data_IF_704614646263
#
_entry.id   IF_704614646263
#
_cell.length_a   1.000
_cell.length_b   1.000
_cell.length_c   1.000
_cell.angle_alpha   90.00
_cell.angle_beta   90.00
_cell.angle_gamma   90.00
#
_symmetry.space_group_name_H-M   'P 1'
#
loop_
_entity.id
_entity.type
_entity.pdbx_description
1 polymer ?
#
# COMPACT_ATOMS: atom_id res chain seq x y z
N UNK A 1 6.30 5.90 8.70
CA UNK A 1 7.57 5.91 7.07
C UNK A 1 7.51 7.60 7.00
N UNK A 2 6.05 7.74 6.68
CA UNK A 2 5.88 9.33 6.12
C UNK A 2 6.38 10.15 7.35
N UNK A 3 6.60 10.55 8.84
CA UNK A 3 7.36 11.26 9.62
C UNK A 3 8.72 11.33 9.50
N UNK A 4 9.21 9.89 9.44
CA UNK A 4 10.65 9.98 9.24
C UNK A 4 11.36 10.64 7.93
N UNK A 5 10.80 10.37 6.63
CA UNK A 5 11.18 11.39 5.44
C UNK A 5 11.03 12.85 5.51
N UNK A 6 9.73 13.17 6.32
CA UNK A 6 9.61 14.25 6.91
C UNK A 6 10.84 15.20 8.10
N UNK A 7 11.21 14.06 8.73
CA UNK A 7 11.95 14.79 9.51
C UNK A 7 11.40 14.67 10.77
N UNK A 8 9.70 14.50 11.05
CA UNK A 8 9.18 14.98 12.09
C UNK A 8 9.36 14.13 13.19
N UNK A 9 8.91 14.75 14.34
CA UNK A 9 8.57 14.43 15.61
C UNK A 9 7.52 14.32 16.44
N UNK A 10 6.16 14.32 15.72
CA UNK A 10 4.52 14.52 15.78
C UNK A 10 4.46 12.93 16.81
N UNK A 11 5.38 11.80 16.41
CA UNK A 11 4.32 10.46 16.82
C UNK A 11 5.58 9.84 17.57
N UNK A 12 6.01 10.53 19.15
CA UNK A 12 7.44 9.48 20.03
C UNK A 12 7.11 8.66 20.63
N UNK A 13 5.40 7.86 20.52
CA UNK A 13 5.25 6.65 21.53
C UNK A 13 4.02 5.61 20.85
N UNK A 14 3.55 4.64 21.10
CA UNK A 14 2.82 4.08 20.57
C UNK A 14 1.36 4.30 21.18
N UNK A 15 1.67 4.70 22.47
CA UNK A 15 0.30 5.44 23.00
C UNK A 15 -0.12 7.12 22.99
N UNK A 16 1.04 7.35 22.95
CA UNK A 16 0.89 8.97 22.14
C UNK A 16 0.25 8.71 20.66
N UNK A 17 0.75 7.97 20.70
CA UNK A 17 0.05 7.67 18.31
C UNK A 17 -1.24 7.71 18.42
N UNK A 18 -1.72 6.86 19.48
CA UNK A 18 -3.48 6.39 19.45
C UNK A 18 -4.05 7.35 19.66
N UNK A 19 -3.62 8.20 20.74
CA UNK A 19 -4.78 9.72 21.43
C UNK A 19 -4.55 9.97 20.52
N UNK A 20 -3.19 10.22 19.75
CA UNK A 20 -3.12 11.92 18.57
C UNK A 20 -4.02 11.50 17.59
N UNK A 21 -3.81 10.18 16.89
CA UNK A 21 -5.27 9.90 16.25
C UNK A 21 -6.17 9.73 15.91
N UNK A 22 -6.73 9.72 17.33
CA UNK A 22 -8.36 9.62 17.91
C UNK A 22 -8.87 11.00 18.29
N UNK A 23 -8.06 12.03 18.54
CA UNK A 23 -8.33 13.53 18.48
C UNK A 23 -8.21 13.93 17.01
N UNK A 24 -7.45 13.50 16.05
CA UNK A 24 -7.31 14.42 15.24
C UNK A 24 -8.45 13.68 14.06
N UNK A 25 -8.43 12.76 13.84
CA UNK A 25 -9.29 12.34 12.17
C UNK A 25 -10.42 11.29 13.58
N UNK A 26 -10.55 10.79 14.25
CA UNK A 26 -11.39 10.18 15.25
C UNK A 26 -11.15 8.69 14.72
N UNK A 27 -12.32 8.11 15.20
CA UNK A 27 -12.22 6.32 14.24
C UNK A 27 -11.70 6.05 13.01
N UNK A 28 -12.35 6.61 12.21
CA UNK A 28 -12.10 6.91 10.68
C UNK A 28 -10.64 6.70 10.19
N UNK A 29 -10.09 7.68 11.18
CA UNK A 29 -8.38 7.75 10.62
C UNK A 29 -7.58 6.60 11.00
N UNK A 30 -8.45 5.62 11.55
CA UNK A 30 -7.56 3.82 11.69
C UNK A 30 -8.09 3.49 11.08
N UNK A 31 -9.06 3.46 9.97
CA UNK A 31 -9.65 2.54 8.32
C UNK A 31 -9.96 3.37 7.50
N UNK A 32 -9.05 4.39 7.13
CA UNK A 32 -8.99 5.25 5.89
C UNK A 32 -8.23 4.55 4.65
N UNK A 33 -6.89 3.81 5.02
CA UNK A 33 -6.61 2.95 4.35
C UNK A 33 -6.82 1.03 4.07
N UNK A 34 -8.01 0.45 4.77
CA UNK A 34 -7.80 -0.32 5.15
C UNK A 34 -8.46 -0.92 3.97
N UNK A 35 -9.62 -0.42 3.42
CA UNK A 35 -10.42 -1.08 2.07
C UNK A 35 -8.89 -1.26 0.62
N UNK A 36 -8.35 -0.57 0.49
CA UNK A 36 -7.58 -1.05 -0.65
C UNK A 36 -6.22 -1.66 -0.21
N UNK A 37 -6.03 -1.70 0.97
CA UNK A 37 -5.26 -2.74 1.38
C UNK A 37 -6.24 -4.20 1.73
N UNK A 38 -7.15 -4.30 2.14
CA UNK A 38 -7.86 -5.85 1.75
C UNK A 38 -8.20 -6.34 0.14
N UNK A 39 -7.95 -4.99 -0.69
CA UNK A 39 -8.40 -5.49 -2.11
C UNK A 39 -6.64 -6.03 -2.53
N UNK A 40 -5.80 -5.71 -1.94
CA UNK A 40 -4.58 -5.88 -2.67
C UNK A 40 -3.99 -7.56 -1.86
N UNK A 41 -4.31 -7.21 -0.60
CA UNK A 41 -4.02 -8.72 0.17
C UNK A 41 -5.00 -9.91 -0.65
N UNK A 42 -5.98 -9.77 -0.49
CA UNK A 42 -7.42 -10.85 -1.03
C UNK A 42 -6.73 -11.12 -2.71
N UNK A 43 -6.75 -9.77 -3.43
CA UNK A 43 -6.32 -9.85 -4.88
C UNK A 43 -4.70 -10.95 -4.94
N UNK A 44 -4.06 -10.55 -4.33
CA UNK A 44 -2.60 -11.47 -4.42
C UNK A 44 -2.52 -12.77 -4.03
N UNK A 45 -3.46 -13.17 -2.77
CA UNK A 45 -3.43 -14.26 -2.31
C UNK A 45 -4.55 -15.16 -3.43
N UNK A 46 -5.57 -14.70 -3.99
CA UNK A 46 -5.99 -15.33 -5.07
C UNK A 46 -5.58 -16.01 -6.23
N UNK A 47 -4.58 -14.47 -6.52
CA UNK A 47 -3.81 -14.71 -8.03
C UNK A 47 -2.77 -15.71 -7.72
N UNK A 48 -1.99 -15.61 -6.72
CA UNK A 48 -0.92 -16.66 -5.96
C UNK A 48 -1.27 -18.16 -5.94
N UNK A 49 -2.42 -18.40 -5.52
CA UNK A 49 -2.70 -19.25 -4.88
C UNK A 49 -3.68 -19.89 -6.33
N UNK A 50 -4.36 -19.45 -7.28
CA UNK A 50 -4.53 -20.00 -8.76
C UNK A 50 -3.26 -20.42 -9.53
N UNK A 51 -2.31 -19.39 -9.51
CA UNK A 51 -0.83 -19.92 -10.19
C UNK A 51 -0.20 -20.89 -9.80
N UNK A 52 0.21 -21.25 -8.18
CA UNK A 52 0.13 -22.29 -7.90
C UNK A 52 -0.27 -23.76 -8.05
N UNK A 53 -1.59 -23.50 -8.02
CA UNK A 53 -2.36 -25.05 -8.33
C UNK A 53 -2.62 -24.92 -9.53
N UNK A 54 -2.59 -24.12 -10.39
CA UNK A 54 -2.57 -24.53 -11.69
C UNK A 54 -1.55 -25.16 -12.44
N UNK A 55 -0.16 -24.36 -12.22
CA UNK A 55 1.23 -24.86 -12.69
C UNK A 55 1.60 -26.58 -11.74
N UNK A 56 0.37 -26.72 -10.32
CA UNK A 56 0.81 -27.95 -9.63
C UNK A 56 0.30 -28.83 -10.33
N UNK A 57 -1.04 -28.65 -11.44
CA UNK A 57 -1.67 -29.61 -13.02
C UNK A 57 -0.80 -30.14 -13.39
N UNK A 58 0.53 -29.29 -14.07
CA UNK A 58 0.87 -29.16 -15.61
C UNK A 58 2.36 -29.73 -15.60
N UNK A 59 3.24 -29.54 -14.12
CA UNK A 59 4.79 -29.47 -13.82
C UNK A 59 4.94 -30.27 -12.83
N UNK A 60 5.45 -31.26 -12.32
CA UNK A 60 5.20 -32.37 -11.26
C UNK A 60 6.57 -31.94 -10.74
N UNK A 61 7.57 -31.25 -11.49
CA UNK A 61 9.30 -31.32 -11.22
C UNK A 61 8.95 -29.93 -9.89
N UNK A 62 9.46 -29.76 -8.75
CA UNK A 62 9.60 -29.26 -7.60
C UNK A 62 10.33 -27.77 -7.84
N UNK A 63 11.35 -28.19 -8.92
CA UNK A 63 12.70 -26.79 -8.92
C UNK A 63 11.75 -25.87 -9.87
N UNK A 64 11.22 -26.45 -10.77
CA UNK A 64 10.62 -25.55 -11.98
C UNK A 64 9.25 -24.69 -10.98
N UNK A 65 8.42 -25.37 -9.97
CA UNK A 65 7.26 -24.72 -9.25
C UNK A 65 7.78 -23.67 -8.49
N UNK A 66 9.09 -24.14 -7.45
CA UNK A 66 9.58 -23.23 -7.02
C UNK A 66 9.74 -22.18 -7.59
N UNK A 67 10.54 -21.77 -8.71
CA UNK A 67 10.65 -20.82 -9.71
C UNK A 67 9.56 -19.94 -10.09
N UNK A 68 8.50 -20.70 -10.95
CA UNK A 68 7.20 -19.81 -11.34
C UNK A 68 6.78 -19.57 -9.60
N UNK A 69 6.82 -20.01 -8.98
CA UNK A 69 5.89 -19.35 -7.57
C UNK A 69 6.76 -18.03 -7.38
N UNK A 70 7.88 -17.88 -7.51
CA UNK A 70 8.39 -16.46 -6.98
C UNK A 70 8.61 -15.83 -7.71
N UNK A 71 8.64 -15.89 -9.43
CA UNK A 71 8.44 -15.55 -9.99
C UNK A 71 7.47 -15.02 -10.03
N UNK A 72 6.25 -14.89 -10.05
CA UNK A 72 4.77 -15.26 -10.16
C UNK A 72 4.50 -14.09 -8.64
N UNK A 73 4.65 -14.91 -7.60
CA UNK A 73 4.87 -13.52 -6.36
C UNK A 73 5.52 -12.20 -6.32
N UNK A 74 6.43 -12.24 -7.49
CA UNK A 74 7.13 -10.66 -7.38
C UNK A 74 5.90 -10.16 -8.30
N UNK A 75 5.88 -10.83 -10.03
CA UNK A 75 4.36 -10.12 -10.55
C UNK A 75 3.85 -9.62 -10.35
N UNK A 76 2.66 -10.38 -9.56
CA UNK A 76 1.37 -10.22 -8.74
C UNK A 76 1.57 -8.76 -7.76
N UNK A 77 2.77 -9.15 -7.16
CA UNK A 77 2.83 -7.76 -5.86
C UNK A 77 3.42 -6.34 -6.76
N UNK A 78 3.84 -6.82 -8.12
CA UNK A 78 4.20 -5.64 -8.78
C UNK A 78 2.76 -5.01 -9.42
N UNK A 79 1.70 -5.93 -9.76
CA UNK A 79 0.54 -5.21 -10.71
C UNK A 79 0.07 -5.21 -9.07
N UNK A 80 -0.66 -5.84 -7.78
CA UNK A 80 -1.11 -5.07 -6.96
C UNK A 80 -0.46 -3.60 -5.85
N UNK A 81 0.68 -3.61 -6.62
CA UNK A 81 1.65 -2.18 -5.82
C UNK A 81 0.96 -0.75 -5.63
N UNK A 82 0.17 -0.61 -6.94
CA UNK A 82 -0.47 0.88 -6.86
C UNK A 82 -1.84 0.97 -5.73
N UNK A 83 -2.43 -0.30 -5.27
CA UNK A 83 -3.37 -0.15 -4.74
C UNK A 83 -2.75 -0.19 -2.90
N UNK A 84 -1.43 -0.80 -2.82
CA UNK A 84 -0.50 -0.51 -1.79
C UNK A 84 -0.12 1.01 -1.17
N UNK A 85 0.09 1.35 -2.74
CA UNK A 85 0.31 2.89 -2.53
C UNK A 85 -0.15 3.36 -1.82
N UNK A 86 -2.13 3.41 -2.85
CA UNK A 86 -3.05 4.08 -2.27
C UNK A 86 -3.05 3.91 -0.91
N UNK A 87 -3.33 2.95 -0.12
CA UNK A 87 -3.33 2.40 1.68
C UNK A 87 -2.38 3.28 2.20
N UNK A 88 -1.23 3.12 1.77
CA UNK A 88 -0.37 4.19 2.38
C UNK A 88 -0.69 5.15 2.50
N UNK A 89 -0.82 6.20 1.29
CA UNK A 89 -1.67 7.50 1.01
C UNK A 89 -2.59 7.82 2.18
N UNK A 90 -3.74 7.45 2.18
CA UNK A 90 -4.94 7.23 2.77
C UNK A 90 -4.83 7.28 4.30
N UNK A 91 -3.98 6.28 4.45
CA UNK A 91 -3.39 6.60 6.09
C UNK A 91 -3.12 7.62 6.60
N UNK A 92 -2.14 8.19 5.74
CA UNK A 92 -1.84 9.72 6.35
C UNK A 92 -2.08 10.95 5.92
N UNK A 93 -3.05 10.50 4.92
CA UNK A 93 -4.33 11.81 4.84
C UNK A 93 -4.76 12.23 5.89
N UNK A 94 -4.91 13.41 5.87
CA UNK A 94 -5.15 14.49 7.41
C UNK A 94 -4.73 14.49 8.27
N UNK A 95 -3.74 13.71 8.32
CA UNK A 95 -2.76 13.43 9.57
C UNK A 95 -2.38 14.92 9.89
N UNK A 96 -1.68 15.16 10.86
CA UNK A 96 -0.41 16.61 11.04
C UNK A 96 0.68 15.93 10.40
N UNK A 97 0.98 15.06 9.62
CA UNK A 97 2.48 14.90 8.73
C UNK A 97 2.22 16.07 7.43
N UNK A 98 3.20 16.68 7.27
CA UNK A 98 3.36 17.08 5.79
C UNK A 98 3.16 16.39 4.72
N UNK A 99 3.67 15.22 4.89
CA UNK A 99 3.30 14.20 3.77
C UNK A 99 1.82 13.67 3.12
N UNK A 100 0.53 14.67 4.48
CA UNK A 100 -0.54 13.84 3.91
C UNK A 100 -1.55 15.38 4.01
N UNK A 101 -0.74 16.35 4.16
CA UNK A 101 -1.35 17.94 4.21
C UNK A 101 -1.25 18.91 2.59
N UNK A 102 -1.58 19.37 2.25
CA UNK A 102 -1.54 20.19 0.99
C UNK A 102 -0.13 21.21 1.06
N UNK A 103 0.81 21.19 0.59
CA UNK A 103 0.78 20.97 -0.93
C UNK A 103 1.15 19.69 -1.10
N UNK A 104 1.79 19.19 -0.84
CA UNK A 104 1.86 17.47 -0.98
C UNK A 104 1.42 16.65 -1.64
N UNK A 105 0.04 15.93 -0.38
CA UNK A 105 -0.80 15.80 -0.80
C UNK A 105 -2.48 16.42 -0.80
N UNK A 106 -3.17 15.61 -1.50
CA UNK A 106 -4.76 16.65 -1.49
C UNK A 106 -5.64 16.05 -0.73
N UNK A 107 -6.70 16.77 -0.29
CA UNK A 107 -7.06 15.91 1.41
C UNK A 107 -8.42 15.04 0.17
N UNK A 108 -8.36 13.97 0.46
CA UNK A 108 -9.33 12.66 -0.23
C UNK A 108 -10.54 11.95 0.72
N UNK A 109 -11.54 12.57 0.57
CA UNK A 109 -12.18 11.34 1.44
C UNK A 109 -12.74 10.06 1.18
N UNK A 110 -12.09 9.38 -0.03
CA UNK A 110 -12.50 7.86 -0.70
C UNK A 110 -11.30 7.91 -1.64
N UNK A 111 -10.97 6.44 -1.50
CA UNK A 111 -9.63 5.66 -1.70
C UNK A 111 -9.31 5.88 -3.44
N UNK A 112 -11.00 5.61 -4.10
CA UNK A 112 -10.72 5.96 -5.61
C UNK A 112 -10.29 7.51 -6.07
N UNK A 113 -10.39 8.21 -5.48
CA UNK A 113 -10.03 9.75 -5.70
C UNK A 113 -8.82 9.53 -5.42
N UNK A 114 -7.93 9.24 -4.36
CA UNK A 114 -6.92 9.13 -4.48
C UNK A 114 -5.76 8.13 -5.31
N UNK A 115 -6.50 7.07 -6.06
CA UNK A 115 -5.85 6.16 -7.20
C UNK A 115 -6.13 6.96 -8.28
N UNK A 116 -7.06 7.88 -9.08
CA UNK A 116 -7.23 8.39 -9.69
C UNK A 116 -6.64 9.96 -10.08
N UNK A 117 -5.84 10.54 -8.32
CA UNK A 117 -5.21 11.63 -8.63
C UNK A 117 -3.89 10.51 -8.85
N UNK A 118 -3.16 9.85 -8.01
CA UNK A 118 -1.79 8.95 -8.29
C UNK A 118 -1.72 8.44 -9.75
N UNK A 119 -2.45 7.88 -10.34
CA UNK A 119 -2.42 7.94 -12.05
C UNK A 119 -2.63 9.05 -12.59
N UNK A 120 -2.92 9.78 -12.59
CA UNK A 120 -3.08 10.92 -13.41
C UNK A 120 -1.67 11.82 -12.91
N UNK A 121 -1.04 11.80 -11.66
CA UNK A 121 0.10 12.51 -11.90
C UNK A 121 1.06 11.37 -12.05
N UNK A 122 1.46 10.20 -12.34
CA UNK A 122 2.27 9.10 -12.80
C UNK A 122 2.71 8.46 -11.29
N UNK A 123 2.64 8.58 -10.04
CA UNK A 123 3.03 8.47 -8.46
C UNK A 123 2.78 6.86 -8.33
N UNK A 124 1.60 6.13 -9.34
CA UNK A 124 0.88 5.67 -8.50
C UNK A 124 1.86 4.00 -7.92
N UNK A 125 3.39 4.19 -8.99
CA UNK A 125 4.41 2.85 -8.73
C UNK A 125 5.52 4.01 -7.53
N UNK A 126 5.43 4.75 -7.08
CA UNK A 126 6.40 5.72 -6.66
C UNK A 126 7.04 4.91 -5.52
N UNK A 127 8.62 4.14 -5.67
CA UNK A 127 8.80 3.51 -4.65
C UNK A 127 9.37 2.01 -5.05
N UNK A 128 8.49 1.64 -6.19
CA UNK A 128 8.99 0.38 -7.08
C UNK A 128 10.06 0.25 -7.76
N UNK A 129 10.78 1.20 -7.75
CA UNK A 129 12.12 0.95 -8.83
C UNK A 129 13.17 0.65 -7.64
N UNK A 130 14.01 -0.54 -7.64
CA UNK A 130 14.94 -1.26 -7.32
C UNK A 130 16.06 -0.95 -7.45
N UNK A 131 15.94 -0.07 -8.28
CA UNK A 131 17.44 -0.08 -9.27
C UNK A 131 18.29 1.60 -9.07
N UNK A 132 17.08 1.94 -9.64
CA UNK A 132 17.31 3.61 -9.31
C UNK A 132 15.97 4.58 -8.77
N UNK A 133 16.15 5.36 -7.75
CA UNK A 133 15.84 5.90 -6.67
C UNK A 133 15.72 7.48 -7.58
#
# INVERSE_FOLDING_TARGET
>A
MAQFVGREQLYNGLWQSVTEIWKTDGIAGFFSGIVPRLIEELGYLAMTSTITCLFGLFVKERVIQCCVDTIAHFKVRSWFYPYQVVSSCMIVNGSRLKAGNPPLMGHFCWWPDCYRHLRMTNDHKRGASFFFR
#
